data_IF_309688736296
#
_entry.id   IF_309688736296
#
_cell.length_a   1.000
_cell.length_b   1.000
_cell.length_c   1.000
_cell.angle_alpha   90.00
_cell.angle_beta   90.00
_cell.angle_gamma   90.00
#
_symmetry.space_group_name_H-M   'P 1'
#
loop_
_entity.id
_entity.type
_entity.pdbx_description
1 polymer ?
#
# COMPACT_ATOMS: atom_id res chain seq x y z
N UNK A 1 -36.29 -3.75 -4.87
CA UNK A 1 -35.78 -5.11 -4.54
C UNK A 1 -35.46 -4.77 -3.03
N UNK A 2 -34.34 -3.39 -2.53
CA UNK A 2 -34.31 -3.63 -1.10
C UNK A 2 -35.33 -3.81 -0.19
N UNK A 3 -36.71 -2.98 -0.42
CA UNK A 3 -37.36 -3.08 0.77
C UNK A 3 -38.03 -4.42 1.36
N UNK A 4 -37.86 -5.61 0.46
CA UNK A 4 -37.99 -6.97 0.58
C UNK A 4 -37.22 -7.59 1.00
N UNK A 5 -36.09 -7.36 1.10
CA UNK A 5 -35.02 -7.87 1.74
C UNK A 5 -35.09 -7.57 3.84
N UNK A 6 -35.60 -6.58 3.41
CA UNK A 6 -35.53 -6.06 4.93
C UNK A 6 -36.67 -6.70 6.35
N UNK A 7 -37.94 -6.95 5.06
CA UNK A 7 -39.01 -7.45 5.81
C UNK A 7 -39.01 -8.94 6.25
N UNK A 8 -37.81 -9.76 6.01
CA UNK A 8 -37.11 -11.10 6.59
C UNK A 8 -36.56 -11.37 7.17
N UNK A 9 -36.22 -10.60 7.93
CA UNK A 9 -35.01 -10.12 9.19
C UNK A 9 -36.19 -10.11 10.19
N UNK A 10 -35.63 -11.04 11.11
CA UNK A 10 -36.43 -11.07 12.36
C UNK A 10 -36.01 -9.67 13.78
N UNK A 11 -36.81 -9.62 14.32
CA UNK A 11 -36.45 -7.42 14.71
C UNK A 11 -35.36 -7.54 15.21
N UNK A 12 -34.81 -8.29 16.06
CA UNK A 12 -33.41 -8.15 16.81
C UNK A 12 -32.51 -8.07 15.58
N UNK A 13 -32.34 -8.59 14.70
CA UNK A 13 -31.03 -7.72 13.19
C UNK A 13 -31.68 -6.30 12.87
N UNK A 14 -32.68 -6.12 12.55
CA UNK A 14 -32.67 -5.26 12.09
C UNK A 14 -32.53 -3.90 13.35
N UNK A 15 -33.22 -4.53 14.39
CA UNK A 15 -32.30 -3.45 15.52
C UNK A 15 -30.79 -3.61 15.99
N UNK A 16 -30.34 -4.18 15.52
CA UNK A 16 -29.04 -4.26 15.83
C UNK A 16 -28.07 -3.17 14.58
N UNK A 17 -28.93 -3.91 13.20
CA UNK A 17 -28.18 -3.05 11.66
C UNK A 17 -28.53 -1.12 11.80
N UNK A 18 -29.54 -1.22 12.44
CA UNK A 18 -30.08 0.48 12.50
C UNK A 18 -29.32 1.12 13.58
N UNK A 19 -28.96 0.25 14.84
CA UNK A 19 -28.07 0.78 15.77
C UNK A 19 -26.58 0.86 15.68
N UNK A 20 -26.40 0.56 14.52
CA UNK A 20 -24.90 0.35 14.23
C UNK A 20 -24.62 1.66 13.47
N UNK A 21 -25.55 1.49 12.21
CA UNK A 21 -25.24 2.29 11.65
C UNK A 21 -25.98 4.18 11.72
N UNK A 22 -26.40 4.26 13.07
CA UNK A 22 -26.41 5.58 13.63
C UNK A 22 -25.63 5.98 15.03
N UNK A 23 -24.44 4.76 14.79
CA UNK A 23 -23.67 5.10 15.84
C UNK A 23 -22.24 6.31 15.51
N UNK A 24 -22.06 6.31 14.64
CA UNK A 24 -20.77 8.17 14.30
C UNK A 24 -21.30 8.85 13.75
N UNK A 25 -22.70 9.59 14.74
CA UNK A 25 -23.46 10.72 14.39
C UNK A 25 -23.26 11.45 15.94
N UNK A 26 -22.69 11.41 16.65
CA UNK A 26 -22.43 11.91 18.17
C UNK A 26 -21.05 12.16 18.43
N UNK A 27 -20.45 12.54 17.55
CA UNK A 27 -19.81 13.64 18.41
C UNK A 27 -18.86 14.51 17.07
N UNK A 28 -19.64 15.02 16.60
CA UNK A 28 -18.71 16.97 16.17
C UNK A 28 -18.36 17.86 17.58
N UNK A 29 -17.56 17.27 17.99
CA UNK A 29 -17.10 18.16 19.19
C UNK A 29 -17.26 19.73 18.63
N UNK A 30 -17.74 20.74 18.76
CA UNK A 30 -17.62 22.06 18.62
C UNK A 30 -16.44 22.64 20.20
N UNK A 31 -15.48 22.75 19.70
CA UNK A 31 -14.16 22.80 19.96
C UNK A 31 -14.05 24.48 19.73
N UNK A 32 -14.03 25.16 21.03
CA UNK A 32 -13.99 26.55 20.66
C UNK A 32 -12.45 27.57 21.29
N UNK A 33 -12.10 28.18 21.04
CA UNK A 33 -11.02 28.94 21.97
C UNK A 33 -10.13 27.99 22.37
N UNK A 34 -9.67 27.47 21.25
CA UNK A 34 -8.07 26.61 21.67
C UNK A 34 -6.90 27.96 21.96
N UNK A 35 -6.07 27.20 23.12
CA UNK A 35 -5.10 28.37 24.01
C UNK A 35 -4.09 26.86 23.93
N UNK A 36 -2.65 27.58 23.80
CA UNK A 36 -1.38 26.44 23.94
C UNK A 36 -0.64 26.62 24.87
N UNK A 37 -0.46 25.66 25.81
CA UNK A 37 0.60 25.68 26.85
C UNK A 37 1.58 24.61 26.68
N UNK A 38 2.48 25.01 26.29
CA UNK A 38 3.93 24.40 25.62
C UNK A 38 3.59 23.63 24.63
N UNK A 39 3.77 22.50 24.69
CA UNK A 39 3.45 21.68 23.11
C UNK A 39 2.44 20.55 23.35
N UNK A 40 1.18 21.35 24.24
CA UNK A 40 0.27 20.46 24.23
C UNK A 40 -1.52 21.80 24.03
N UNK A 41 -1.86 21.65 22.61
CA UNK A 41 -3.00 22.27 22.63
C UNK A 41 -4.23 22.16 23.60
N UNK A 42 -5.00 23.16 24.34
CA UNK A 42 -6.52 23.16 24.57
C UNK A 42 -6.93 23.91 24.67
N UNK A 43 -8.58 23.14 24.18
CA UNK A 43 -9.68 23.94 23.89
C UNK A 43 -10.56 23.48 24.69
N UNK A 44 -12.07 24.64 24.85
CA UNK A 44 -12.66 24.74 25.79
C UNK A 44 -13.98 23.76 24.84
N UNK A 45 -14.62 22.88 25.63
CA UNK A 45 -15.96 22.30 25.33
C UNK A 45 -16.83 22.83 25.63
N UNK A 46 -18.08 22.46 24.88
CA UNK A 46 -19.24 22.69 25.36
C UNK A 46 -19.85 22.92 26.33
N UNK A 47 -19.02 22.20 27.75
CA UNK A 47 -19.29 22.47 28.72
C UNK A 47 -18.63 23.64 29.71
N UNK A 48 -17.70 24.29 28.95
CA UNK A 48 -16.68 25.42 29.56
C UNK A 48 -15.54 25.01 30.00
N UNK A 49 -15.22 24.00 30.41
CA UNK A 49 -14.19 22.80 30.63
C UNK A 49 -13.10 22.88 29.71
N UNK A 50 -12.03 22.75 29.79
CA UNK A 50 -10.44 22.78 29.02
C UNK A 50 -10.67 21.33 29.20
N UNK A 51 -10.01 20.80 27.61
CA UNK A 51 -9.65 19.41 27.24
C UNK A 51 -8.43 19.51 26.45
N UNK A 52 -7.15 18.75 26.93
CA UNK A 52 -6.12 18.44 26.41
C UNK A 52 -6.59 18.30 24.90
N UNK A 53 -6.18 18.51 23.65
CA UNK A 53 -6.23 17.78 22.05
C UNK A 53 -4.48 17.88 22.02
N UNK A 54 -4.58 16.47 21.28
CA UNK A 54 -3.07 16.57 20.78
C UNK A 54 -2.29 16.43 19.11
N UNK A 55 -2.19 17.26 18.42
CA UNK A 55 -1.69 17.39 16.95
C UNK A 55 -2.02 16.98 16.14
N UNK A 56 -2.53 17.34 15.54
CA UNK A 56 -2.41 17.45 13.83
C UNK A 56 -1.08 18.21 13.20
N UNK A 57 -0.08 17.34 12.22
CA UNK A 57 1.09 18.00 11.54
C UNK A 57 0.86 19.44 11.19
N UNK A 58 1.56 20.24 11.44
CA UNK A 58 1.67 21.78 10.13
C UNK A 58 1.65 21.77 8.76
N UNK A 59 0.90 22.22 8.55
CA UNK A 59 0.69 22.59 7.20
C UNK A 59 1.53 23.83 7.40
N UNK A 60 2.51 24.24 5.93
CA UNK A 60 3.39 25.77 6.23
C UNK A 60 2.63 26.69 5.28
N UNK A 61 2.39 27.85 6.21
CA UNK A 61 1.92 28.87 5.55
C UNK A 61 3.45 29.93 5.07
N UNK A 62 3.35 30.27 3.86
CA UNK A 62 4.25 31.59 3.52
C UNK A 62 4.70 32.97 4.27
N UNK A 63 5.94 33.16 3.86
CA UNK A 63 6.29 34.16 3.32
C UNK A 63 7.70 34.83 4.61
N UNK A 64 9.06 36.00 4.23
CA UNK A 64 9.15 36.42 2.98
C UNK A 64 10.41 36.13 3.07
N UNK A 65 11.23 36.23 1.50
CA UNK A 65 12.97 36.31 1.59
C UNK A 65 13.48 37.01 3.34
N UNK A 66 14.67 36.64 3.19
CA UNK A 66 15.89 37.50 3.46
C UNK A 66 17.36 36.51 4.17
N UNK A 67 17.98 37.14 2.79
CA UNK A 67 19.65 37.28 2.94
C UNK A 67 20.23 35.55 3.04
N UNK A 68 21.10 34.94 2.12
CA UNK A 68 22.11 34.30 2.43
C UNK A 68 23.01 34.27 3.63
N UNK A 69 23.21 33.12 4.17
CA UNK A 69 24.66 32.77 5.08
C UNK A 69 24.34 31.16 5.36
N UNK A 70 25.68 31.10 5.12
CA UNK A 70 26.41 29.48 5.00
C UNK A 70 26.61 29.19 6.31
N UNK A 71 26.01 27.80 6.44
CA UNK A 71 25.92 27.05 7.65
C UNK A 71 27.99 26.46 7.28
N UNK A 72 28.89 26.86 7.90
CA UNK A 72 29.96 25.90 8.19
C UNK A 72 29.26 24.56 9.21
N UNK A 73 29.78 23.32 8.60
CA UNK A 73 29.35 22.22 8.98
C UNK A 73 30.39 21.95 10.31
N UNK A 74 29.03 21.70 11.69
CA UNK A 74 29.48 21.50 12.81
C UNK A 74 29.19 20.53 13.32
N UNK A 75 30.60 19.12 14.07
CA UNK A 75 30.38 17.88 13.61
C UNK A 75 29.57 17.84 15.07
N UNK A 76 27.98 17.18 14.91
CA UNK A 76 27.17 16.60 16.31
C UNK A 76 27.76 15.10 16.27
N UNK A 77 28.24 15.18 17.46
CA UNK A 77 28.73 13.30 17.82
C UNK A 77 27.62 12.42 17.68
N UNK A 78 27.84 11.83 16.58
CA UNK A 78 27.07 10.39 16.34
C UNK A 78 27.60 9.55 17.64
N UNK A 79 26.72 8.46 18.47
CA UNK A 79 26.80 7.57 18.91
C UNK A 79 27.43 6.63 18.36
N UNK A 80 28.56 6.20 18.04
CA UNK A 80 29.03 5.27 17.25
C UNK A 80 29.01 3.54 17.71
N UNK A 81 28.02 3.39 18.47
CA UNK A 81 27.86 2.01 19.36
C UNK A 81 26.78 1.38 18.07
N UNK A 82 27.03 -0.01 17.66
CA UNK A 82 26.12 -0.76 16.77
C UNK A 82 25.43 -1.58 17.66
N UNK A 83 24.21 -1.84 17.71
CA UNK A 83 23.57 -2.99 18.68
C UNK A 83 22.28 -3.35 18.26
N UNK A 84 21.83 -4.75 19.13
CA UNK A 84 20.45 -5.35 18.95
C UNK A 84 21.13 -6.51 17.32
N UNK A 85 22.52 -6.85 17.63
CA UNK A 85 22.74 -7.61 16.93
C UNK A 85 22.24 -9.58 16.45
N UNK A 86 22.18 -9.93 15.75
CA UNK A 86 20.93 -10.76 15.14
C UNK A 86 21.70 -11.68 13.80
N UNK A 87 21.34 -13.37 13.80
CA UNK A 87 22.13 -13.64 12.90
C UNK A 87 21.42 -14.32 11.53
N UNK A 88 21.51 -14.12 10.75
CA UNK A 88 20.95 -14.42 9.59
C UNK A 88 21.73 -15.65 8.39
N UNK A 89 21.64 -16.92 9.01
CA UNK A 89 22.30 -17.81 8.08
C UNK A 89 23.45 -18.09 8.96
N UNK A 90 24.75 -17.39 8.12
CA UNK A 90 25.90 -17.83 9.24
C UNK A 90 26.82 -16.12 9.01
N UNK A 91 25.46 -14.82 8.90
CA UNK A 91 26.14 -13.60 8.63
C UNK A 91 25.27 -13.19 9.96
N UNK A 92 26.42 -11.98 10.71
CA UNK A 92 25.76 -11.37 11.70
C UNK A 92 25.44 -10.20 11.31
N UNK A 93 24.15 -9.51 11.64
CA UNK A 93 23.49 -8.25 11.45
C UNK A 93 23.00 -7.97 12.89
N UNK A 94 23.52 -6.08 12.48
CA UNK A 94 23.47 -5.18 13.78
C UNK A 94 22.29 -3.73 13.44
N UNK A 95 22.24 -3.11 14.51
CA UNK A 95 21.81 -1.89 13.76
C UNK A 95 22.46 -1.16 14.53
N UNK A 96 22.88 -0.19 13.66
CA UNK A 96 23.70 1.56 14.20
C UNK A 96 22.81 2.23 14.61
N UNK A 97 23.55 3.23 15.17
CA UNK A 97 23.18 4.42 15.21
C UNK A 97 22.09 5.26 15.11
N UNK A 98 22.03 5.55 13.30
CA UNK A 98 21.41 6.23 12.41
C UNK A 98 20.20 5.16 12.00
N UNK A 99 19.99 3.63 12.89
CA UNK A 99 18.47 2.96 12.48
C UNK A 99 18.84 1.93 11.73
N UNK A 100 20.15 2.35 10.58
CA UNK A 100 20.49 1.75 9.44
C UNK A 100 20.49 0.04 10.02
N UNK A 101 20.52 -1.26 9.31
CA UNK A 101 20.93 -2.49 9.37
C UNK A 101 22.22 -2.33 8.88
N UNK A 102 23.52 -2.99 9.56
CA UNK A 102 24.60 -2.90 9.08
C UNK A 102 24.96 -4.51 9.09
N UNK A 103 26.17 -5.00 8.40
CA UNK A 103 26.92 -6.68 8.20
C UNK A 103 27.67 -6.38 9.22
N UNK A 104 28.14 -7.36 10.46
CA UNK A 104 29.24 -7.43 10.90
C UNK A 104 30.19 -8.78 10.29
N UNK A 105 32.05 -8.34 9.84
CA UNK A 105 32.35 -9.31 9.62
C UNK A 105 33.24 -10.18 10.69
N UNK A 106 32.81 -11.28 11.15
CA UNK A 106 32.90 -11.66 12.33
C UNK A 106 32.75 -13.22 11.97
N UNK A 107 33.56 -14.40 12.89
CA UNK A 107 33.18 -15.66 12.79
C UNK A 107 31.74 -15.90 13.74
N UNK A 108 31.24 -16.07 12.86
CA UNK A 108 29.44 -16.63 13.32
C UNK A 108 29.64 -18.40 13.33
N UNK A 109 30.52 -18.78 13.51
CA UNK A 109 30.63 -20.39 14.11
C UNK A 109 28.99 -20.76 13.96
N UNK A 110 28.54 -21.93 13.57
CA UNK A 110 27.02 -23.03 13.54
C UNK A 110 26.34 -22.54 14.97
N UNK A 111 27.48 -22.74 15.91
CA UNK A 111 26.76 -22.54 17.33
C UNK A 111 26.95 -21.37 18.39
N UNK A 112 27.50 -20.26 17.87
CA UNK A 112 27.68 -19.19 18.37
C UNK A 112 26.91 -17.85 18.65
N UNK A 113 26.45 -17.73 19.49
CA UNK A 113 25.36 -16.30 19.45
C UNK A 113 25.88 -15.01 19.72
N UNK A 114 25.81 -14.19 18.51
CA UNK A 114 26.97 -12.88 18.31
C UNK A 114 26.82 -12.40 19.30
N UNK A 115 27.35 -11.22 19.83
CA UNK A 115 27.55 -10.39 20.71
C UNK A 115 26.30 -9.81 20.77
N UNK A 116 25.75 -9.01 21.53
CA UNK A 116 24.70 -8.08 21.70
C UNK A 116 24.35 -6.43 21.27
N UNK A 117 25.76 -6.49 21.03
CA UNK A 117 26.16 -4.86 20.98
C UNK A 117 27.80 -4.89 20.78
N UNK A 118 28.71 -3.81 19.71
CA UNK A 118 29.76 -3.82 19.68
C UNK A 118 30.14 -2.44 19.83
N UNK A 119 31.17 -1.82 20.53
CA UNK A 119 31.19 -0.37 21.13
C UNK A 119 32.81 0.24 20.60
N UNK A 120 32.93 1.01 20.92
CA UNK A 120 34.10 1.88 20.81
C UNK A 120 34.66 1.59 18.77
N UNK A 121 33.29 2.04 18.27
CA UNK A 121 33.65 2.13 16.67
C UNK A 121 34.59 3.41 16.17
N UNK A 122 35.14 2.98 15.50
CA UNK A 122 36.28 3.93 14.91
C UNK A 122 36.86 3.71 13.70
N UNK A 123 37.31 4.39 12.68
CA UNK A 123 36.91 4.44 10.78
C UNK A 123 38.75 4.47 10.85
N UNK A 124 39.12 3.53 9.92
CA UNK A 124 39.95 3.27 9.34
C UNK A 124 40.08 3.89 7.31
N UNK A 125 40.56 5.04 7.11
CA UNK A 125 40.31 5.31 5.57
C UNK A 125 38.46 5.34 5.77
N UNK A 126 37.61 4.69 4.66
CA UNK A 126 36.29 4.39 4.45
C UNK A 126 36.09 3.55 4.97
N UNK A 127 36.58 3.02 6.11
CA UNK A 127 36.00 1.73 6.61
C UNK A 127 35.43 1.88 8.04
N UNK A 128 34.64 1.32 8.70
CA UNK A 128 34.20 1.66 9.77
C UNK A 128 34.74 -0.04 10.91
N UNK A 129 35.16 0.00 11.86
CA UNK A 129 35.66 -1.14 12.44
C UNK A 129 35.37 -0.86 14.16
N UNK A 130 34.49 -2.26 15.10
CA UNK A 130 33.93 -2.10 16.25
C UNK A 130 34.46 -2.99 16.97
N UNK A 131 34.71 -2.59 18.23
CA UNK A 131 35.46 -3.84 19.14
C UNK A 131 34.19 -4.43 20.08
N UNK A 132 34.37 -5.95 19.54
CA UNK A 132 33.62 -6.52 20.64
C UNK A 132 34.00 -7.19 21.87
N UNK A 133 32.80 -7.44 22.76
CA UNK A 133 33.50 -8.08 23.51
C UNK A 133 34.48 -8.84 24.07
N UNK A 134 35.25 -8.78 23.03
CA UNK A 134 36.86 -10.23 23.41
C UNK A 134 37.57 -9.02 23.34
N UNK A 135 37.62 -7.63 23.02
CA UNK A 135 38.82 -6.94 22.70
C UNK A 135 39.02 -7.42 21.19
N UNK A 136 38.61 -8.48 20.55
CA UNK A 136 38.20 -8.19 18.68
C UNK A 136 37.92 -7.29 18.08
N UNK A 137 38.38 -6.64 16.83
CA UNK A 137 38.14 -6.02 15.93
C UNK A 137 37.78 -6.54 14.84
N UNK A 138 36.26 -5.99 14.61
CA UNK A 138 35.45 -6.89 13.53
C UNK A 138 35.13 -5.13 12.60
N UNK A 139 35.34 -6.04 10.88
CA UNK A 139 34.60 -4.86 10.27
C UNK A 139 32.90 -4.51 10.14
N UNK A 140 32.91 -3.26 9.98
CA UNK A 140 31.33 -2.98 9.60
C UNK A 140 30.74 -2.73 8.00
N UNK A 141 30.52 -3.73 7.40
CA UNK A 141 30.08 -3.54 6.40
C UNK A 141 28.42 -3.36 6.10
N UNK A 142 27.89 -2.29 5.18
CA UNK A 142 26.99 -1.69 5.16
C UNK A 142 25.70 -3.17 5.00
N UNK A 143 24.73 -3.07 5.26
CA UNK A 143 24.19 -4.46 5.09
C UNK A 143 23.77 -3.89 3.41
N UNK A 144 24.13 -4.80 2.26
CA UNK A 144 23.24 -4.65 1.23
C UNK A 144 22.23 -5.47 1.34
N UNK A 145 20.79 -4.84 1.01
CA UNK A 145 19.74 -5.41 1.54
C UNK A 145 19.57 -7.15 0.79
N UNK A 146 19.40 -7.98 1.95
CA UNK A 146 19.82 -9.40 1.06
C UNK A 146 17.78 -9.72 0.65
N UNK A 147 17.54 -9.17 -0.13
CA UNK A 147 16.39 -10.06 -0.56
C UNK A 147 16.63 -11.46 -0.83
N UNK A 148 14.93 -12.30 -0.66
CA UNK A 148 15.37 -13.89 -0.79
C UNK A 148 16.14 -14.32 -1.92
N UNK A 149 16.44 -15.41 -1.82
CA UNK A 149 16.77 -16.47 -3.09
C UNK A 149 15.62 -16.38 -3.67
N UNK A 150 15.80 -16.39 -4.97
CA UNK A 150 15.02 -17.15 -6.07
C UNK A 150 15.76 -16.93 -7.38
N UNK A 151 16.40 -17.98 -7.58
CA UNK A 151 16.59 -17.92 -8.88
C UNK A 151 16.19 -17.61 -10.41
N UNK A 152 16.82 -16.93 -11.28
CA UNK A 152 16.78 -17.37 -12.44
C UNK A 152 17.74 -16.48 -13.27
N UNK A 153 18.52 -17.01 -13.68
CA UNK A 153 19.51 -16.95 -15.15
C UNK A 153 20.12 -15.57 -15.36
N UNK A 154 21.00 -15.16 -15.35
CA UNK A 154 21.48 -14.21 -15.82
C UNK A 154 21.93 -14.49 -17.42
N UNK A 155 21.51 -13.15 -18.21
CA UNK A 155 22.18 -13.05 -19.86
C UNK A 155 22.87 -11.48 -20.10
N UNK A 156 23.79 -11.34 -20.34
CA UNK A 156 24.81 -10.18 -20.87
C UNK A 156 24.24 -9.76 -21.73
N UNK A 157 23.72 -8.47 -22.04
CA UNK A 157 23.94 -8.05 -23.37
C UNK A 157 25.08 -6.69 -23.01
N UNK A 158 26.26 -6.57 -23.95
CA UNK A 158 27.06 -5.58 -24.11
C UNK A 158 26.34 -4.36 -24.69
N UNK A 159 26.33 -3.09 -24.00
CA UNK A 159 27.08 -1.70 -24.54
C UNK A 159 27.29 -1.16 -23.53
N UNK A 160 28.55 -0.27 -23.21
CA UNK A 160 29.14 0.63 -22.09
C UNK A 160 28.20 0.92 -20.98
N UNK A 161 27.74 1.14 -20.38
CA UNK A 161 26.52 1.16 -19.34
C UNK A 161 26.31 0.30 -18.17
N UNK A 162 26.04 1.24 -17.39
CA UNK A 162 26.25 0.90 -15.88
C UNK A 162 25.22 0.01 -15.10
N UNK A 163 25.84 -1.04 -14.57
CA UNK A 163 25.14 -1.98 -14.31
C UNK A 163 23.91 -1.84 -13.29
N UNK A 164 22.85 -1.03 -13.12
CA UNK A 164 21.82 -0.94 -12.88
C UNK A 164 20.33 -1.54 -11.98
N UNK A 165 20.29 -1.62 -10.56
CA UNK A 165 19.87 -2.30 -9.98
C UNK A 165 18.64 -1.69 -9.62
N UNK A 166 17.65 -2.28 -10.74
CA UNK A 166 16.25 -1.94 -10.48
C UNK A 166 14.78 -3.08 -10.02
N UNK A 167 14.14 -2.37 -8.93
CA UNK A 167 13.41 -2.73 -8.14
C UNK A 167 11.55 -1.62 -8.37
N UNK A 168 10.60 -2.70 -8.51
CA UNK A 168 9.29 -2.01 -8.42
C UNK A 168 8.68 -1.98 -7.15
N UNK A 169 8.15 -0.79 -6.61
CA UNK A 169 7.58 -0.27 -5.27
C UNK A 169 6.16 0.21 -6.01
N UNK A 170 4.94 0.06 -5.42
CA UNK A 170 3.42 0.52 -6.05
C UNK A 170 3.45 1.28 -7.73
N UNK A 171 4.24 -0.13 -8.40
CA UNK A 171 4.16 0.14 -10.05
C UNK A 171 5.08 1.59 -10.41
N UNK A 172 6.02 2.00 -9.93
CA UNK A 172 6.50 2.93 -10.30
C UNK A 172 8.13 1.99 -10.02
N UNK A 173 8.72 2.22 -11.20
CA UNK A 173 10.14 1.36 -11.57
C UNK A 173 11.25 2.43 -10.70
N UNK A 174 12.17 1.95 -9.59
CA UNK A 174 13.20 2.52 -9.02
C UNK A 174 14.80 1.89 -10.21
N UNK A 175 15.29 2.53 -10.72
CA UNK A 175 16.96 2.16 -11.24
C UNK A 175 17.71 2.46 -10.31
N UNK A 176 18.84 2.22 -10.01
CA UNK A 176 20.03 2.46 -9.02
C UNK A 176 21.01 2.25 -10.01
N UNK A 177 22.18 2.84 -9.76
CA UNK A 177 23.50 2.66 -10.63
C UNK A 177 24.43 1.93 -9.12
N UNK A 178 24.92 0.33 -10.07
CA UNK A 178 25.73 -0.34 -8.63
C UNK A 178 26.58 0.42 -9.18
N UNK A 179 27.17 0.67 -7.61
CA UNK A 179 28.45 1.39 -7.47
C UNK A 179 28.59 2.98 -7.82
N UNK A 180 27.51 3.38 -8.28
CA UNK A 180 27.69 5.30 -8.78
C UNK A 180 27.27 6.66 -7.44
N UNK A 181 28.32 6.78 -7.07
CA UNK A 181 27.58 8.38 -6.23
C UNK A 181 26.84 9.07 -6.87
N UNK A 182 25.44 9.06 -6.01
CA UNK A 182 24.38 10.26 -6.42
C UNK A 182 24.12 10.93 -6.88
N UNK A 183 24.82 11.75 -8.17
CA UNK A 183 24.72 12.94 -8.82
C UNK A 183 23.77 12.71 -9.30
N UNK A 184 22.91 13.73 -9.46
CA UNK A 184 21.49 14.14 -10.23
C UNK A 184 20.91 13.14 -10.42
N UNK A 185 19.74 12.48 -10.22
CA UNK A 185 18.85 11.31 -11.19
C UNK A 185 18.53 12.21 -12.79
N UNK A 186 19.53 11.90 -13.49
CA UNK A 186 19.00 12.58 -15.02
C UNK A 186 17.58 11.81 -15.55
N UNK A 187 16.67 12.47 -15.44
CA UNK A 187 15.42 12.23 -15.72
C UNK A 187 15.03 11.22 -17.08
N UNK A 188 15.89 10.01 -16.90
CA UNK A 188 15.17 9.69 -17.73
C UNK A 188 14.05 9.01 -18.60
N UNK A 189 13.47 9.75 -18.74
CA UNK A 189 12.07 8.78 -19.61
C UNK A 189 11.83 7.81 -20.73
N UNK A 190 13.29 7.38 -20.94
CA UNK A 190 12.94 6.43 -22.44
C UNK A 190 12.79 5.10 -22.14
N UNK A 191 11.95 4.17 -22.71
CA UNK A 191 11.26 3.44 -22.86
C UNK A 191 11.97 1.96 -22.34
N UNK A 192 12.24 1.68 -20.98
CA UNK A 192 13.64 0.11 -20.78
C UNK A 192 12.96 -1.02 -21.54
N UNK A 193 13.64 -1.43 -22.63
CA UNK A 193 13.32 -2.61 -23.08
C UNK A 193 13.90 -3.48 -22.08
N UNK A 194 12.61 -4.63 -21.16
CA UNK A 194 13.11 -5.68 -20.60
C UNK A 194 13.04 -6.84 -21.32
N UNK A 195 13.99 -7.99 -21.67
CA UNK A 195 13.75 -9.32 -21.86
C UNK A 195 12.13 -9.73 -21.56
N UNK A 196 11.52 -10.13 -21.60
CA UNK A 196 10.12 -10.47 -20.92
C UNK A 196 10.27 -12.13 -21.56
N UNK A 197 9.94 -12.71 -20.53
CA UNK A 197 9.48 -14.19 -21.17
C UNK A 197 7.76 -14.50 -21.47
N UNK A 198 7.70 -14.06 -22.61
CA UNK A 198 5.76 -14.15 -23.41
C UNK A 198 5.49 -15.23 -22.88
N UNK A 199 6.54 -16.54 -22.69
CA UNK A 199 5.58 -17.90 -22.39
C UNK A 199 4.80 -17.80 -21.23
N UNK A 200 5.06 -17.33 -20.51
CA UNK A 200 4.87 -17.49 -18.52
C UNK A 200 3.54 -15.95 -18.54
N UNK A 201 3.23 -15.20 -19.69
CA UNK A 201 2.49 -14.61 -19.73
C UNK A 201 1.35 -14.84 -20.63
N UNK A 202 1.32 -15.91 -21.22
CA UNK A 202 0.37 -16.60 -22.16
C UNK A 202 -0.05 -17.40 -20.96
N UNK A 203 0.72 -18.90 -20.37
CA UNK A 203 0.32 -19.42 -19.36
C UNK A 203 -0.38 -18.89 -18.44
N UNK A 204 -0.29 -17.60 -17.67
CA UNK A 204 -0.77 -16.55 -16.56
C UNK A 204 -2.14 -16.35 -17.00
N UNK A 205 -2.45 -15.91 -18.62
CA UNK A 205 -3.86 -15.79 -19.23
C UNK A 205 -4.54 -16.79 -18.66
N UNK A 206 -4.41 -18.38 -19.11
CA UNK A 206 -4.86 -19.43 -18.79
C UNK A 206 -5.53 -19.64 -17.69
N UNK A 207 -4.27 -19.11 -17.01
CA UNK A 207 -4.85 -19.82 -15.24
C UNK A 207 -5.69 -18.42 -14.85
N UNK A 208 -5.49 -17.72 -15.58
CA UNK A 208 -7.00 -16.91 -14.45
C UNK A 208 -7.98 -17.18 -15.31
N UNK A 209 -8.34 -17.55 -16.64
CA UNK A 209 -9.45 -18.20 -17.16
C UNK A 209 -10.11 -19.21 -16.51
N UNK A 210 -9.06 -20.36 -16.27
CA UNK A 210 -9.49 -21.30 -15.55
C UNK A 210 -10.39 -21.06 -13.93
N UNK A 211 -9.62 -20.17 -13.47
CA UNK A 211 -9.63 -19.83 -11.92
C UNK A 211 -10.86 -19.07 -11.80
N UNK A 212 -11.34 -18.10 -12.49
CA UNK A 212 -12.22 -17.08 -13.11
C UNK A 212 -13.53 -17.63 -13.15
N UNK A 213 -13.23 -18.88 -14.58
CA UNK A 213 -14.33 -20.21 -14.51
C UNK A 213 -15.04 -20.76 -13.17
N UNK A 214 -13.94 -21.07 -12.40
CA UNK A 214 -14.12 -21.48 -11.45
C UNK A 214 -15.04 -20.70 -10.40
N UNK A 215 -14.21 -20.00 -10.54
CA UNK A 215 -14.94 -18.91 -9.09
C UNK A 215 -16.71 -18.69 -9.65
N UNK A 216 -16.67 -18.53 -10.84
CA UNK A 216 -17.78 -17.99 -11.31
C UNK A 216 -19.14 -19.17 -11.27
N UNK A 217 -18.69 -20.42 -11.47
CA UNK A 217 -19.27 -21.26 -11.49
C UNK A 217 -19.51 -22.13 -10.70
N UNK A 218 -18.69 -21.78 -9.05
CA UNK A 218 -19.01 -22.02 -7.60
C UNK A 218 -20.23 -22.04 -7.03
N UNK A 219 -20.48 -20.62 -6.99
CA UNK A 219 -21.62 -20.52 -6.41
C UNK A 219 -22.89 -20.69 -6.75
N UNK A 220 -23.12 -20.91 -8.43
CA UNK A 220 -24.21 -21.24 -8.43
C UNK A 220 -24.10 -22.89 -8.58
N UNK A 221 -23.38 -23.62 -9.16
CA UNK A 221 -23.35 -25.05 -8.23
C UNK A 221 -23.93 -25.85 -7.04
N UNK A 222 -22.77 -24.23 -6.41
CA UNK A 222 -23.39 -24.74 -4.99
C UNK A 222 -25.02 -24.23 -4.11
N UNK A 223 -25.81 -23.27 -5.04
CA UNK A 223 -27.10 -23.37 -4.72
C UNK A 223 -27.80 -24.44 -5.47
N UNK A 224 -27.40 -24.87 -6.29
CA UNK A 224 -28.04 -26.29 -6.67
C UNK A 224 -28.12 -27.71 -5.82
N UNK A 225 -27.07 -27.73 -5.35
CA UNK A 225 -26.60 -29.12 -4.19
C UNK A 225 -27.28 -28.90 -2.75
N UNK A 226 -27.49 -27.96 -2.64
CA UNK A 226 -28.00 -27.61 -1.33
C UNK A 226 -28.99 -26.21 -1.04
N UNK A 227 -30.61 -27.09 -1.46
CA UNK A 227 -32.04 -26.31 -1.48
C UNK A 227 -32.24 -25.47 0.19
N UNK A 228 -31.65 -25.91 1.14
CA UNK A 228 -31.82 -25.57 2.56
C UNK A 228 -31.85 -24.22 2.85
N UNK A 229 -32.81 -23.55 3.60
CA UNK A 229 -33.34 -22.30 3.85
C UNK A 229 -31.44 -21.87 4.36
N UNK A 230 -31.13 -22.58 5.26
CA UNK A 230 -29.63 -21.96 5.58
C UNK A 230 -28.81 -21.49 4.76
N UNK A 231 -28.83 -22.18 3.50
CA UNK A 231 -27.92 -22.06 2.16
C UNK A 231 -28.55 -20.81 1.75
N UNK A 232 -29.81 -19.64 1.42
CA UNK A 232 -30.13 -18.34 1.11
C UNK A 232 -28.76 -17.70 2.15
N UNK A 233 -28.63 -17.43 3.13
CA UNK A 233 -28.00 -16.67 4.33
C UNK A 233 -26.71 -16.74 3.85
N UNK A 234 -25.94 -18.13 4.00
CA UNK A 234 -25.01 -18.42 3.15
C UNK A 234 -24.40 -17.41 1.96
N UNK A 235 -25.82 -17.86 0.94
CA UNK A 235 -25.52 -17.28 0.18
C UNK A 235 -25.05 -15.55 -0.25
N UNK A 236 -25.75 -15.03 0.48
CA UNK A 236 -26.02 -13.56 0.63
C UNK A 236 -24.65 -12.92 1.24
N UNK A 237 -24.45 -13.62 2.31
CA UNK A 237 -23.25 -13.17 3.03
C UNK A 237 -22.05 -13.46 1.62
N UNK A 238 -21.76 -14.22 1.33
CA UNK A 238 -20.92 -14.14 0.36
C UNK A 238 -20.55 -13.50 -0.88
N UNK A 239 -22.20 -13.41 -1.29
CA UNK A 239 -22.44 -12.04 -2.63
C UNK A 239 -21.74 -10.68 -1.77
N UNK A 240 -22.37 -10.07 -0.99
CA UNK A 240 -21.59 -8.77 -0.26
C UNK A 240 -20.62 -9.09 0.43
N UNK A 241 -20.31 -9.95 0.49
CA UNK A 241 -18.32 -10.26 0.44
C UNK A 241 -17.66 -10.02 -0.42
N UNK A 242 -18.28 -10.80 -1.67
CA UNK A 242 -17.58 -10.54 -3.31
C UNK A 242 -17.97 -8.63 -3.57
N UNK A 243 -18.75 -8.50 -3.05
CA UNK A 243 -18.99 -6.84 -3.49
C UNK A 243 -17.82 -6.07 -2.62
N UNK A 244 -17.74 -6.43 -1.53
CA UNK A 244 -17.00 -5.64 -0.85
C UNK A 244 -15.61 -5.59 -1.15
N UNK A 245 -14.86 -6.76 -1.64
CA UNK A 245 -13.95 -7.40 -1.88
C UNK A 245 -13.06 -6.18 -3.34
N UNK A 246 -14.39 -6.36 -4.29
CA UNK A 246 -13.89 -5.68 -5.39
C UNK A 246 -14.31 -4.14 -5.41
N UNK A 247 -15.12 -3.37 -4.52
CA UNK A 247 -14.96 -2.35 -4.26
C UNK A 247 -13.77 -1.68 -3.41
N UNK A 248 -12.79 -2.86 -2.35
CA UNK A 248 -11.76 -2.10 -1.93
C UNK A 248 -10.33 -2.34 -3.38
N UNK A 249 -10.59 -3.51 -3.73
CA UNK A 249 -9.53 -3.20 -4.73
C UNK A 249 -9.45 -2.20 -5.54
N UNK A 250 -10.81 -2.10 -6.26
CA UNK A 250 -11.02 -0.85 -6.86
C UNK A 250 -10.28 0.74 -6.57
N UNK A 251 -11.04 0.95 -5.03
CA UNK A 251 -10.19 2.16 -4.52
C UNK A 251 -9.01 2.20 -4.00
N UNK A 252 -8.80 1.25 -2.84
CA UNK A 252 -7.37 0.92 -2.22
C UNK A 252 -6.04 0.84 -3.29
N UNK A 253 -6.28 -0.34 -4.21
CA UNK A 253 -5.42 -0.93 -4.98
C UNK A 253 -5.29 -0.04 -6.25
N UNK A 254 -6.01 0.04 -7.54
CA UNK A 254 -6.45 0.29 -8.41
C UNK A 254 -5.96 1.80 -8.44
N UNK A 255 -7.18 2.60 -7.76
CA UNK A 255 -7.19 3.90 -7.52
C UNK A 255 -5.27 4.70 -7.36
N UNK A 256 -5.25 4.22 -6.40
CA UNK A 256 -3.68 4.81 -5.90
C UNK A 256 -2.52 4.51 -6.65
N UNK A 257 -2.62 3.28 -7.29
CA UNK A 257 -1.35 3.12 -8.51
C UNK A 257 -1.44 3.90 -9.71
N UNK A 258 -2.82 4.22 -9.75
CA UNK A 258 -3.00 5.07 -11.06
C UNK A 258 -2.43 6.53 -10.34
N UNK A 259 -3.39 7.14 -9.46
CA UNK A 259 -2.43 8.11 -8.88
C UNK A 259 -0.94 7.77 -9.29
N UNK A 260 -0.21 7.32 -8.34
CA UNK A 260 1.09 7.35 -8.24
C UNK A 260 1.49 7.61 -9.85
N UNK A 261 1.48 6.58 -10.57
CA UNK A 261 1.74 6.61 -11.56
C UNK A 261 1.59 8.12 -12.71
N UNK A 262 0.41 8.42 -12.72
CA UNK A 262 0.25 9.91 -13.60
C UNK A 262 0.78 10.72 -12.44
N UNK A 263 1.50 10.80 -11.43
CA UNK A 263 2.41 11.73 -10.37
C UNK A 263 3.72 11.66 -11.65
N UNK A 264 3.82 10.78 -12.18
CA UNK A 264 5.57 10.66 -12.73
C UNK A 264 5.95 11.69 -12.91
N UNK A 265 7.24 12.39 -13.02
CA UNK A 265 7.85 13.41 -13.50
C UNK A 265 7.97 13.43 -15.13
N UNK A 266 7.91 11.80 -15.89
CA UNK A 266 8.18 11.99 -17.55
C UNK A 266 6.88 12.15 -18.58
N UNK A 267 5.73 12.34 -17.36
CA UNK A 267 4.25 12.66 -18.05
C UNK A 267 4.22 14.16 -18.26
N UNK A 268 5.32 15.08 -17.78
CA UNK A 268 5.03 16.43 -17.67
C UNK A 268 4.00 17.20 -16.34
N UNK A 269 3.52 18.35 -16.72
CA UNK A 269 2.25 19.17 -15.75
C UNK A 269 1.13 18.27 -16.68
N UNK A 270 0.22 17.58 -16.39
CA UNK A 270 -1.28 17.28 -16.42
C UNK A 270 -2.00 18.55 -16.16
N UNK A 271 -3.10 18.95 -17.72
CA UNK A 271 -4.02 19.86 -17.88
C UNK A 271 -4.60 19.93 -16.79
N UNK A 272 -5.25 18.51 -16.14
CA UNK A 272 -5.91 18.46 -14.93
C UNK A 272 -5.28 17.54 -13.88
N UNK A 273 -5.26 17.98 -12.32
CA UNK A 273 -4.38 17.48 -11.40
C UNK A 273 -5.09 15.89 -10.78
N UNK A 274 -6.89 16.13 -11.39
CA UNK A 274 -7.51 15.29 -10.88
C UNK A 274 -7.39 13.89 -11.68
N UNK A 275 -6.69 13.84 -12.62
CA UNK A 275 -7.02 13.17 -13.78
C UNK A 275 -7.26 11.18 -13.90
N UNK A 276 -6.62 10.81 -12.66
CA UNK A 276 -7.15 9.33 -12.00
C UNK A 276 -8.47 9.63 -11.83
N UNK A 277 -9.10 10.43 -10.83
CA UNK A 277 -9.79 10.02 -10.11
C UNK A 277 -11.42 10.65 -11.13
N UNK A 278 -10.90 11.45 -11.69
CA UNK A 278 -12.05 11.54 -13.16
C UNK A 278 -12.35 10.49 -14.05
N UNK A 279 -11.33 9.73 -14.58
CA UNK A 279 -11.01 8.44 -14.90
C UNK A 279 -12.52 7.70 -14.54
N UNK A 280 -11.70 7.78 -13.24
CA UNK A 280 -12.52 6.71 -11.80
C UNK A 280 -14.31 6.73 -12.18
N UNK A 281 -14.39 8.02 -11.71
CA UNK A 281 -15.83 8.75 -11.75
C UNK A 281 -16.89 8.49 -13.29
N UNK A 282 -15.90 8.43 -14.36
CA UNK A 282 -16.44 8.31 -15.59
C UNK A 282 -16.61 7.10 -15.58
N UNK A 283 -15.81 6.03 -15.23
CA UNK A 283 -16.07 4.31 -14.86
C UNK A 283 -17.40 3.97 -14.34
N UNK A 284 -17.69 4.58 -13.35
CA UNK A 284 -19.16 4.49 -12.68
C UNK A 284 -20.23 5.07 -12.85
N UNK A 285 -19.89 6.02 -13.72
CA UNK A 285 -21.16 6.83 -14.51
C UNK A 285 -21.61 5.70 -15.68
N UNK A 286 -20.70 4.80 -16.04
CA UNK A 286 -20.73 4.76 -17.41
C UNK A 286 -21.46 2.81 -16.57
N UNK A 287 -20.37 2.56 -16.30
CA UNK A 287 -21.20 0.94 -15.18
C UNK A 287 -22.69 1.71 -14.46
N UNK A 288 -22.94 2.56 -14.42
CA UNK A 288 -24.97 3.13 -13.76
C UNK A 288 -25.43 3.45 -15.45
N UNK A 289 -25.17 3.78 -16.78
CA UNK A 289 -25.60 3.83 -17.44
C UNK A 289 -25.77 2.26 -18.34
N UNK A 290 -24.96 1.47 -18.04
CA UNK A 290 -25.10 0.00 -18.56
C UNK A 290 -26.24 -0.83 -17.54
N UNK A 291 -25.64 -0.75 -16.68
CA UNK A 291 -27.13 -1.27 -15.26
C UNK A 291 -29.08 -0.37 -15.58
N UNK A 292 -28.85 0.82 -16.36
CA UNK A 292 -29.93 1.38 -16.45
C UNK A 292 -30.62 0.71 -17.66
N UNK A 293 -29.64 0.84 -18.94
CA UNK A 293 -30.13 0.07 -19.99
C UNK A 293 -30.50 -1.76 -20.27
N UNK A 294 -29.33 -2.35 -19.36
CA UNK A 294 -29.85 -3.73 -18.89
C UNK A 294 -31.46 -3.49 -18.43
N UNK A 295 -31.64 -3.29 -17.53
CA UNK A 295 -33.07 -2.68 -16.86
C UNK A 295 -33.77 -2.53 -17.49
N UNK A 296 -33.91 -1.39 -18.16
CA UNK A 296 -34.80 -0.83 -19.26
C UNK A 296 -34.93 -1.89 -20.90
N UNK A 297 -34.16 -2.62 -20.40
CA UNK A 297 -34.38 -3.65 -21.76
C UNK A 297 -35.04 -4.73 -21.91
N UNK A 298 -34.45 -5.29 -20.43
CA UNK A 298 -34.98 -6.31 -19.67
C UNK A 298 -37.00 -5.78 -19.32
N UNK A 299 -36.73 -5.10 -18.93
CA UNK A 299 -37.81 -4.45 -18.67
C UNK A 299 -39.04 -4.53 -20.04
N UNK A 300 -38.69 -4.18 -21.05
CA UNK A 300 -39.19 -4.16 -22.40
C UNK A 300 -39.29 -5.64 -23.46
N UNK A 301 -38.35 -6.33 -23.01
CA UNK A 301 -39.05 -8.12 -23.32
C UNK A 301 -39.84 -8.60 -22.18
N UNK A 302 -40.00 -7.97 -21.12
CA UNK A 302 -41.00 -8.84 -20.03
C UNK A 302 -42.11 -8.57 -20.53
N UNK A 303 -42.56 -6.92 -21.04
CA UNK A 303 -43.92 -6.70 -21.49
C UNK A 303 -44.81 -7.31 -22.46
N UNK A 304 -44.63 -7.35 -23.66
CA UNK A 304 -45.26 -7.99 -24.39
C UNK A 304 -45.88 -9.64 -24.14
N UNK A 305 -45.98 -10.35 -22.90
CA UNK A 305 -46.67 -11.58 -22.52
C UNK A 305 -47.85 -11.35 -21.67
N UNK A 306 -47.61 -10.01 -20.99
CA UNK A 306 -49.18 -9.83 -20.16
C UNK A 306 -50.17 -9.86 -20.75
N UNK A 307 -50.03 -8.83 -21.81
CA UNK A 307 -51.12 -8.05 -22.70
C UNK A 307 -52.02 -9.22 -24.00
N UNK A 308 -51.34 -10.44 -23.96
CA UNK A 308 -52.30 -11.58 -24.84
C UNK A 308 -52.82 -12.71 -23.65
N UNK A 309 -52.75 -12.65 -22.57
CA UNK A 309 -53.78 -13.15 -21.35
C UNK A 309 -55.35 -12.68 -20.70
N UNK A 310 -55.11 -11.52 -20.89
CA UNK A 310 -56.01 -10.43 -20.92
C UNK A 310 -56.77 -10.40 -21.56
N UNK A 311 -56.88 -10.83 -23.24
CA UNK A 311 -57.63 -10.27 -24.19
C UNK A 311 -58.24 -11.47 -24.89
N UNK A 312 -58.34 -12.32 -23.76
CA UNK A 312 -58.91 -13.64 -24.15
C UNK A 312 -60.13 -14.06 -22.85
N UNK A 313 -60.71 -13.18 -22.83
CA UNK A 313 -62.33 -13.06 -21.71
C UNK A 313 -63.18 -12.46 -22.03
#
# INVERSE_FOLDING_TARGET
>A
MFSRIFSSMSGWTQICLITSLLAPQLYAQSLSNCHRHGSTEYCYGPDGQETPVTTHLSAPSTAPNAASATPTATNAAQTTAITSCHLHATKTFCIAGDGKEVQVTGPAGPNTTPPTQYTDCHRHGSKLYCVGPNNEEVEVLAAEASSPTGGHDGHNHGNDQQELDCHFHAGVEHCVPKGGSENEPQLVCDRIDRNYNVPYRIGSLFAILITSGIAVFAPILWKRFSPSTASASAFLIIKQFGTGVMVATAFIHLLTHAQLTFANRCLGRLQYEATATAIMMAGLFLTFLLEYFGHRVMASRIRPESDREGSGI
#
